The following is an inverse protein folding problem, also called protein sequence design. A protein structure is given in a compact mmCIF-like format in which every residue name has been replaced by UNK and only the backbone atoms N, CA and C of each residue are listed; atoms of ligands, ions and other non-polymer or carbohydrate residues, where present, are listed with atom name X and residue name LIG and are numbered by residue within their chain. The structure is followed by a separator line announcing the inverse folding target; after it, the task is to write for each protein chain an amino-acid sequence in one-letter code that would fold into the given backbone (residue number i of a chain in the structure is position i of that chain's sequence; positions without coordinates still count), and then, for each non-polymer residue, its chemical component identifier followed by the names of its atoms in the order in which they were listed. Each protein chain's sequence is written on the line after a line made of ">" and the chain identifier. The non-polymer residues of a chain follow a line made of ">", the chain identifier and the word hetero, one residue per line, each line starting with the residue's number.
data_IF_636062308835
#
_entry.id   IF_636062308835
#
_cell.length_a   1.000
_cell.length_b   1.000
_cell.length_c   1.000
_cell.angle_alpha   90.00
_cell.angle_beta   90.00
_cell.angle_gamma   90.00
#
_symmetry.space_group_name_H-M   'P 1'
#
loop_
_entity.id
_entity.type
_entity.pdbx_description
1 polymer ?
#
# COMPACT_ATOMS: atom_id res chain seq x y z
N UNK A 1 -9.50 -16.37 -26.29
CA UNK A 1 -9.99 -15.83 -25.17
C UNK A 1 -10.07 -14.17 -25.09
N UNK A 2 -10.88 -13.47 -25.70
CA UNK A 2 -11.02 -11.87 -26.13
C UNK A 2 -10.10 -11.50 -24.95
N UNK A 3 -9.58 -10.97 -24.35
CA UNK A 3 -8.95 -9.60 -23.99
C UNK A 3 -9.31 -7.96 -24.68
N UNK A 4 -10.54 -7.63 -23.82
CA UNK A 4 -11.40 -6.54 -23.72
C UNK A 4 -10.45 -5.52 -23.64
N UNK A 5 -9.65 -5.06 -24.91
CA UNK A 5 -9.03 -3.38 -24.76
C UNK A 5 -10.42 -2.61 -24.35
N UNK A 6 -10.30 -2.36 -23.19
CA UNK A 6 -11.28 -0.98 -22.98
C UNK A 6 -11.45 0.24 -23.54
N UNK A 7 -11.56 1.12 -23.95
CA UNK A 7 -11.43 2.18 -25.27
C UNK A 7 -10.89 3.43 -23.87
N UNK A 8 -10.18 4.11 -23.97
CA UNK A 8 -9.34 5.22 -23.71
C UNK A 8 -10.54 5.91 -23.04
N UNK A 9 -11.37 6.67 -23.57
CA UNK A 9 -12.66 7.24 -23.19
C UNK A 9 -13.16 6.90 -22.41
N UNK A 10 -13.68 5.16 -22.38
CA UNK A 10 -14.69 4.66 -20.98
C UNK A 10 -13.58 4.78 -19.86
N UNK A 11 -12.26 4.58 -19.89
CA UNK A 11 -11.28 4.71 -18.51
C UNK A 11 -11.81 6.33 -18.13
N UNK A 12 -11.48 7.13 -18.72
CA UNK A 12 -11.64 8.36 -18.35
C UNK A 12 -13.18 8.92 -17.39
N UNK A 13 -14.08 7.83 -18.70
CA UNK A 13 -15.87 8.13 -18.07
C UNK A 13 -15.43 7.30 -16.55
N UNK A 14 -14.88 6.39 -16.63
CA UNK A 14 -14.71 5.69 -15.28
C UNK A 14 -14.48 6.18 -14.51
N UNK A 15 -12.62 6.64 -14.27
CA UNK A 15 -12.14 7.88 -13.52
C UNK A 15 -13.01 8.76 -13.13
N UNK A 16 -13.64 9.60 -14.24
CA UNK A 16 -14.46 10.66 -13.67
C UNK A 16 -15.86 10.09 -13.09
N UNK A 17 -16.27 9.09 -13.36
CA UNK A 17 -17.61 8.48 -12.26
C UNK A 17 -17.29 8.21 -10.94
N UNK A 18 -16.14 7.64 -10.74
CA UNK A 18 -15.98 7.24 -9.32
C UNK A 18 -15.36 8.22 -8.74
N UNK A 19 -14.34 9.46 -9.41
CA UNK A 19 -14.17 10.47 -8.68
C UNK A 19 -15.48 11.16 -8.08
N UNK A 20 -16.28 11.61 -8.94
CA UNK A 20 -17.44 12.26 -8.83
C UNK A 20 -18.41 11.74 -8.33
N UNK A 21 -18.70 10.26 -8.12
CA UNK A 21 -19.50 9.79 -6.60
C UNK A 21 -19.28 9.88 -5.09
N UNK A 22 -17.75 10.21 -5.29
CA UNK A 22 -16.90 10.10 -4.05
C UNK A 22 -17.04 11.56 -3.58
N UNK A 23 -16.79 12.37 -4.43
CA UNK A 23 -16.55 14.16 -4.46
C UNK A 23 -18.30 14.85 -4.00
N UNK A 24 -19.35 13.76 -3.99
CA UNK A 24 -21.01 14.58 -4.66
C UNK A 24 -21.44 12.93 -3.97
N UNK A 25 -21.55 12.69 -2.40
CA UNK A 25 -22.50 12.03 -1.95
C UNK A 25 -23.80 12.00 -2.29
N UNK A 26 -24.38 11.26 -2.99
CA UNK A 26 -26.04 11.02 -3.58
C UNK A 26 -26.66 11.94 -2.08
N UNK A 27 -27.60 12.84 -2.61
CA UNK A 27 -28.41 14.03 -1.78
C UNK A 27 -29.50 13.56 -1.01
N UNK A 28 -29.62 11.90 -0.40
CA UNK A 28 -30.39 11.65 0.58
C UNK A 28 -29.36 11.86 1.93
N UNK A 29 -28.35 12.71 2.16
CA UNK A 29 -27.51 13.38 3.27
C UNK A 29 -27.61 14.86 2.76
N UNK A 30 -28.27 15.82 3.38
CA UNK A 30 -28.07 17.14 2.87
C UNK A 30 -27.09 17.61 3.83
N UNK A 31 -25.38 18.02 3.30
CA UNK A 31 -24.12 18.53 4.22
C UNK A 31 -24.06 19.66 3.32
N UNK A 32 -23.73 21.01 3.89
CA UNK A 32 -23.35 22.28 3.30
C UNK A 32 -21.71 21.86 3.08
N UNK A 33 -21.51 22.43 2.03
CA UNK A 33 -20.21 22.36 1.55
C UNK A 33 -18.96 22.74 2.90
N UNK A 34 -18.19 21.32 3.11
CA UNK A 34 -16.61 21.31 3.74
C UNK A 34 -15.97 22.53 3.06
N UNK A 35 -15.59 23.37 3.73
CA UNK A 35 -14.53 24.11 3.03
C UNK A 35 -13.42 24.05 3.54
N UNK A 36 -12.73 22.79 3.19
CA UNK A 36 -11.20 22.55 3.47
C UNK A 36 -10.23 23.60 4.29
N UNK A 37 -9.98 24.35 5.50
CA UNK A 37 -9.33 25.26 6.38
C UNK A 37 -8.07 24.42 6.23
N UNK A 38 -6.83 24.70 5.66
CA UNK A 38 -5.69 24.55 5.74
C UNK A 38 -5.11 24.56 7.31
N UNK A 39 -5.10 23.26 8.23
CA UNK A 39 -4.71 23.59 9.31
C UNK A 39 -2.73 23.41 9.40
N UNK A 40 -2.47 24.79 9.28
CA UNK A 40 -1.31 24.88 9.64
C UNK A 40 -0.47 23.56 11.14
N UNK A 41 0.21 23.08 11.26
CA UNK A 41 1.20 22.88 12.14
C UNK A 41 0.65 21.45 12.66
N UNK A 42 1.73 20.47 11.90
CA UNK A 42 1.78 19.25 12.75
C UNK A 42 3.04 20.10 14.00
N UNK A 43 2.12 20.18 14.88
CA UNK A 43 2.93 20.17 16.32
C UNK A 43 3.32 18.64 17.21
N UNK A 44 4.69 18.07 16.87
CA UNK A 44 4.76 17.32 17.83
C UNK A 44 5.01 17.71 19.33
N UNK A 45 4.13 17.30 20.43
CA UNK A 45 4.90 17.60 21.42
C UNK A 45 6.31 16.90 21.74
N UNK A 46 7.38 17.72 22.55
CA UNK A 46 8.48 16.82 22.82
C UNK A 46 7.87 15.80 23.71
N UNK A 47 9.01 14.83 23.62
CA UNK A 47 9.18 13.39 23.49
C UNK A 47 9.37 13.58 24.93
N UNK A 48 9.04 13.66 26.02
CA UNK A 48 9.09 13.67 27.73
C UNK A 48 9.30 12.34 28.01
N UNK A 49 10.76 11.63 27.96
CA UNK A 49 11.23 11.15 28.96
C UNK A 49 10.86 11.32 30.66
N UNK A 50 10.29 10.18 31.45
CA UNK A 50 9.87 10.22 32.37
C UNK A 50 8.96 11.28 33.03
N UNK A 51 8.08 10.99 33.60
CA UNK A 51 7.68 11.25 35.02
C UNK A 51 6.09 11.03 35.48
N UNK A 52 5.90 10.49 36.67
CA UNK A 52 4.81 9.96 37.31
C UNK A 52 3.59 9.90 37.26
N UNK A 53 3.39 8.40 37.77
CA UNK A 53 2.06 7.76 37.51
C UNK A 53 0.81 8.08 38.51
N UNK A 54 1.10 9.51 39.31
CA UNK A 54 -0.21 9.99 39.96
C UNK A 54 -0.89 10.95 39.37
N UNK A 55 -0.38 11.70 38.19
CA UNK A 55 -1.28 12.41 37.37
C UNK A 55 -2.53 12.23 36.55
N UNK A 56 -2.25 10.96 36.55
CA UNK A 56 -3.43 9.94 35.42
C UNK A 56 -4.59 9.78 36.17
N UNK A 57 -5.11 9.91 37.60
CA UNK A 57 -6.63 9.42 38.10
C UNK A 57 -7.58 10.72 38.01
N UNK A 58 -7.08 11.98 37.70
CA UNK A 58 -7.73 13.31 37.34
C UNK A 58 -7.80 13.45 35.81
N UNK A 59 -7.11 13.40 35.23
CA UNK A 59 -7.69 12.85 33.29
C UNK A 59 -8.96 12.00 33.29
N UNK A 60 -9.16 11.31 33.91
CA UNK A 60 -10.10 10.49 33.05
C UNK A 60 -11.13 10.55 33.40
N UNK A 61 -12.25 11.63 33.65
CA UNK A 61 -13.26 12.19 33.74
C UNK A 61 -13.48 13.14 33.11
N UNK A 62 -12.72 13.74 32.33
CA UNK A 62 -12.67 15.02 31.07
C UNK A 62 -12.19 14.72 29.94
N UNK A 63 -12.88 13.42 29.71
CA UNK A 63 -12.36 13.13 28.07
C UNK A 63 -13.51 11.98 27.69
N UNK A 64 -14.33 12.14 27.43
CA UNK A 64 -15.56 11.73 26.93
C UNK A 64 -16.59 12.41 26.60
N UNK A 65 -16.88 12.40 25.02
CA UNK A 65 -18.04 13.18 24.09
C UNK A 65 -17.89 14.55 23.89
N UNK A 66 -16.63 14.85 22.29
CA UNK A 66 -17.02 15.35 21.54
C UNK A 66 -16.78 14.84 20.31
N UNK A 67 -17.89 14.28 20.00
CA UNK A 67 -18.15 13.54 18.96
C UNK A 67 -18.23 14.52 17.63
N UNK A 68 -17.16 15.16 17.20
CA UNK A 68 -17.22 15.24 15.79
C UNK A 68 -18.18 14.52 15.20
N UNK A 69 -18.41 15.49 14.69
CA UNK A 69 -20.22 14.66 13.98
C UNK A 69 -19.05 14.90 12.60
N UNK A 70 -18.11 13.99 12.40
CA UNK A 70 -17.94 13.60 10.64
C UNK A 70 -18.70 12.56 10.29
N UNK A 71 -19.27 13.18 9.45
CA UNK A 71 -20.00 11.91 8.33
C UNK A 71 -18.94 10.81 7.69
N UNK A 72 -19.01 9.83 8.05
CA UNK A 72 -17.65 9.38 7.37
C UNK A 72 -18.76 8.84 6.32
N UNK A 73 -17.50 9.81 5.22
CA UNK A 73 -17.63 9.57 3.91
C UNK A 73 -17.99 8.02 3.73
N UNK A 74 -18.51 7.66 3.02
CA UNK A 74 -18.82 6.30 3.06
C UNK A 74 -18.06 5.65 1.38
N UNK A 75 -16.34 5.64 1.21
CA UNK A 75 -16.11 5.65 0.12
C UNK A 75 -16.23 3.84 -0.32
N UNK A 76 -16.79 3.52 -1.52
CA UNK A 76 -16.45 2.57 -1.97
C UNK A 76 -15.16 1.83 -2.29
N UNK A 77 -14.60 1.60 -1.19
CA UNK A 77 -12.85 1.02 -1.32
C UNK A 77 -12.69 0.05 -1.89
N UNK A 78 -13.60 -1.19 -2.69
CA UNK A 78 -13.10 -1.40 -4.01
C UNK A 78 -13.40 -1.07 -5.77
N UNK A 79 -14.09 0.38 -5.14
CA UNK A 79 -13.86 1.18 -6.44
C UNK A 79 -12.77 1.73 -6.93
N UNK A 80 -12.44 2.47 -5.34
CA UNK A 80 -10.94 2.85 -5.08
C UNK A 80 -9.80 2.11 -5.33
N UNK A 81 -9.94 1.25 -4.84
CA UNK A 81 -8.91 0.34 -5.24
C UNK A 81 -8.43 -0.21 -6.88
N UNK A 82 -9.48 -0.21 -7.40
CA UNK A 82 -9.81 -0.30 -9.03
C UNK A 82 -8.85 0.64 -9.51
N UNK A 83 -10.00 1.91 -9.55
CA UNK A 83 -9.27 3.39 -10.01
C UNK A 83 -7.74 3.63 -9.53
N UNK A 84 -7.15 3.17 -8.35
CA UNK A 84 -5.66 3.19 -7.45
C UNK A 84 -4.61 2.86 -8.59
N UNK A 85 -4.94 1.44 -8.55
CA UNK A 85 -4.09 0.10 -9.28
C UNK A 85 -4.32 -0.02 -10.46
N UNK A 86 -5.55 -0.23 -10.99
CA UNK A 86 -5.82 0.10 -12.47
C UNK A 86 -5.73 -1.71 -12.87
N UNK A 87 -4.66 -2.04 -12.75
CA UNK A 87 -4.57 -3.08 -13.44
C UNK A 87 -4.12 -4.57 -12.47
N UNK A 88 -3.91 -5.04 -12.95
CA UNK A 88 -2.88 -6.83 -12.26
C UNK A 88 -3.66 -6.88 -10.60
N UNK A 89 -4.57 -6.89 -10.51
CA UNK A 89 -5.30 -6.68 -8.97
C UNK A 89 -5.27 -8.05 -8.14
N UNK A 90 -5.42 -8.93 -8.91
CA UNK A 90 -5.36 -10.72 -8.42
C UNK A 90 -3.92 -10.65 -8.09
N UNK A 91 -2.94 -10.78 -9.12
CA UNK A 91 -1.68 -10.58 -9.22
C UNK A 91 -0.91 -10.58 -7.71
N UNK A 92 -1.35 -8.48 -7.46
CA UNK A 92 -0.78 -7.70 -6.14
C UNK A 92 -1.76 -8.41 -5.06
N UNK A 93 -3.00 -8.89 -4.91
CA UNK A 93 -3.65 -9.26 -3.59
C UNK A 93 -2.87 -10.81 -3.24
N UNK A 94 -2.85 -11.43 -4.52
CA UNK A 94 -1.67 -13.19 -4.37
C UNK A 94 -0.15 -12.37 -3.58
N UNK A 95 0.59 -11.64 -4.04
CA UNK A 95 1.69 -11.63 -3.32
C UNK A 95 1.61 -10.44 -1.98
N UNK A 96 0.19 -10.06 -1.89
CA UNK A 96 -0.19 -9.73 -0.43
C UNK A 96 -0.36 -10.85 0.40
N UNK A 97 -1.11 -11.77 -0.10
CA UNK A 97 -1.37 -13.09 0.70
C UNK A 97 0.21 -13.59 0.76
N UNK A 98 1.15 -13.82 0.14
CA UNK A 98 2.33 -14.01 0.60
C UNK A 98 3.21 -13.57 1.45
N UNK A 99 3.25 -11.80 1.44
CA UNK A 99 3.94 -11.13 2.41
C UNK A 99 2.91 -11.74 3.81
N UNK A 100 1.65 -11.35 3.66
CA UNK A 100 1.19 -11.39 5.00
C UNK A 100 1.23 -12.58 5.96
N UNK A 101 1.19 -13.98 4.85
CA UNK A 101 1.67 -15.31 5.81
C UNK A 101 2.82 -15.58 5.97
N UNK A 102 3.52 -14.99 5.94
CA UNK A 102 5.02 -15.60 6.09
C UNK A 102 5.91 -14.75 6.62
N UNK A 103 6.35 -15.26 8.09
CA UNK A 103 6.98 -14.47 9.22
C UNK A 103 8.29 -13.75 8.97
N UNK A 104 8.96 -13.64 7.67
CA UNK A 104 10.10 -13.13 7.14
C UNK A 104 9.31 -11.83 7.09
N UNK A 105 8.27 -11.80 6.93
CA UNK A 105 7.46 -10.03 6.96
C UNK A 105 7.37 -9.66 8.44
N UNK A 106 7.16 -10.13 9.17
CA UNK A 106 7.06 -9.94 10.44
C UNK A 106 5.65 -9.59 10.86
N UNK A 107 4.89 -10.54 10.47
CA UNK A 107 3.13 -10.19 10.69
C UNK A 107 2.67 -10.06 11.86
N UNK A 108 1.74 -9.02 12.08
CA UNK A 108 1.64 -8.42 13.50
C UNK A 108 -0.04 -7.82 13.51
N UNK A 109 -1.51 -8.93 14.19
CA UNK A 109 -2.45 -8.66 14.02
C UNK A 109 -2.79 -7.60 14.95
N UNK A 110 -3.58 -6.76 14.59
CA UNK A 110 -4.13 -5.57 15.14
C UNK A 110 -5.70 -5.58 15.04
N UNK A 111 -6.77 -6.36 15.92
CA UNK A 111 -7.94 -5.79 15.74
C UNK A 111 -8.64 -6.09 14.81
N UNK A 112 -7.73 -8.11 13.93
CA UNK A 112 -8.61 -8.33 12.78
C UNK A 112 -7.83 -7.76 11.59
N UNK A 113 -6.90 -7.19 11.64
CA UNK A 113 -6.04 -6.66 10.29
C UNK A 113 -4.56 -7.00 11.27
N UNK A 114 -3.61 -7.82 9.46
CA UNK A 114 -2.79 -8.49 9.46
C UNK A 114 -1.38 -7.06 8.94
N UNK A 115 -0.86 -6.41 10.08
CA UNK A 115 0.03 -5.60 9.53
C UNK A 115 1.53 -6.37 9.10
N UNK A 116 2.23 -5.82 8.46
CA UNK A 116 3.71 -6.16 8.24
C UNK A 116 4.73 -5.37 7.72
N UNK A 117 5.85 -5.30 8.46
CA UNK A 117 6.77 -4.60 8.20
C UNK A 117 8.11 -4.77 8.57
N UNK A 118 9.37 -4.10 8.08
CA UNK A 118 10.92 -4.07 8.24
C UNK A 118 10.73 -4.37 9.85
N UNK A 119 11.59 -5.43 10.36
CA UNK A 119 11.78 -4.94 11.96
C UNK A 119 13.12 -4.39 12.78
N UNK A 120 12.44 -3.14 12.77
CA UNK A 120 13.25 -1.95 12.87
C UNK A 120 14.18 -2.23 13.84
N UNK A 121 14.15 -3.06 14.86
CA UNK A 121 15.18 -2.69 16.01
C UNK A 121 16.80 -4.11 15.81
N UNK A 122 16.45 -4.79 14.75
CA UNK A 122 17.56 -5.31 13.56
C UNK A 122 18.49 -4.51 13.42
N UNK A 123 20.22 -4.63 13.20
CA UNK A 123 21.21 -4.32 12.84
C UNK A 123 20.66 -4.23 11.14
N UNK A 124 21.50 -3.21 10.52
CA UNK A 124 21.34 -3.09 9.03
C UNK A 124 22.45 -4.17 7.99
N UNK A 125 23.31 -5.17 8.89
CA UNK A 125 23.43 -6.23 8.10
C UNK A 125 22.71 -7.33 8.61
N UNK A 126 21.80 -7.29 9.55
CA UNK A 126 20.82 -8.03 10.01
C UNK A 126 19.76 -8.18 8.68
N UNK A 127 18.85 -6.58 8.70
CA UNK A 127 18.16 -6.39 7.57
C UNK A 127 18.33 -7.08 6.08
N UNK A 128 19.95 -6.65 5.73
CA UNK A 128 20.31 -7.42 4.46
C UNK A 128 20.67 -8.63 3.95
N UNK A 129 20.66 -9.28 5.73
CA UNK A 129 20.39 -10.77 5.46
C UNK A 129 18.73 -11.18 4.93
N UNK A 130 17.56 -10.81 6.27
CA UNK A 130 16.65 -10.54 5.78
C UNK A 130 15.82 -10.53 4.45
N UNK A 131 16.62 -8.92 3.70
CA UNK A 131 15.72 -8.91 2.92
C UNK A 131 16.65 -9.72 1.56
N UNK A 132 17.70 -10.39 1.80
CA UNK A 132 17.57 -11.67 0.70
C UNK A 132 16.98 -12.79 1.19
N UNK A 133 16.64 -13.16 2.33
CA UNK A 133 15.92 -14.31 2.49
C UNK A 133 14.47 -14.03 2.13
N UNK A 134 14.10 -13.11 1.65
CA UNK A 134 12.44 -12.28 1.28
C UNK A 134 12.50 -12.83 0.04
N UNK A 135 13.75 -11.97 -0.53
CA UNK A 135 13.45 -12.71 -2.09
C UNK A 135 13.58 -14.03 -2.18
N UNK A 136 14.58 -14.41 -1.91
CA UNK A 136 14.75 -16.47 -1.71
C UNK A 136 12.88 -16.79 -1.93
N UNK A 137 12.55 -16.80 -0.61
CA UNK A 137 11.08 -17.23 -0.29
C UNK A 137 10.20 -16.27 -1.47
N UNK A 138 10.32 -15.44 -1.93
CA UNK A 138 9.31 -14.67 -3.06
C UNK A 138 9.99 -15.64 -4.47
N UNK A 139 10.90 -16.28 -4.58
CA UNK A 139 11.27 -16.96 -6.04
C UNK A 139 10.73 -18.33 -5.78
N UNK A 140 10.75 -18.40 -4.34
CA UNK A 140 10.36 -19.95 -3.98
C UNK A 140 8.85 -20.44 -4.14
N UNK A 141 8.14 -19.18 -4.21
CA UNK A 141 6.94 -19.01 -4.74
C UNK A 141 6.17 -18.69 -6.14
N UNK A 142 7.40 -18.75 -6.82
CA UNK A 142 7.51 -18.26 -8.11
C UNK A 142 7.10 -16.99 -8.70
N UNK A 143 7.09 -15.53 -7.61
CA UNK A 143 7.21 -14.55 -7.99
C UNK A 143 7.67 -13.80 -9.02
N UNK A 144 8.94 -14.71 -9.29
CA UNK A 144 9.75 -14.28 -10.21
C UNK A 144 9.55 -14.87 -11.77
N UNK A 145 8.53 -15.36 -11.85
CA UNK A 145 8.45 -16.80 -12.81
C UNK A 145 8.10 -16.13 -14.17
N UNK A 146 8.77 -16.09 -15.39
CA UNK A 146 8.91 -15.35 -16.29
C UNK A 146 9.45 -13.62 -16.53
N UNK A 147 9.93 -13.35 -15.23
CA UNK A 147 10.61 -11.85 -15.42
C UNK A 147 11.53 -11.89 -16.03
N UNK A 148 12.33 -12.89 -16.91
CA UNK A 148 13.81 -12.90 -17.18
C UNK A 148 13.01 -13.26 -18.95
N UNK A 149 12.08 -14.21 -18.96
CA UNK A 149 11.87 -15.07 -20.24
C UNK A 149 10.53 -14.18 -21.04
N UNK A 150 9.50 -13.42 -20.03
CA UNK A 150 8.61 -12.63 -20.98
C UNK A 150 8.70 -11.59 -20.83
N UNK A 151 8.76 -10.95 -22.41
CA UNK A 151 8.94 -9.45 -22.62
C UNK A 151 7.14 -9.11 -22.96
N UNK A 152 6.12 -9.72 -22.73
CA UNK A 152 5.00 -8.98 -23.40
C UNK A 152 4.49 -8.18 -22.82
N UNK A 153 4.05 -6.93 -23.25
CA UNK A 153 3.22 -5.82 -22.40
C UNK A 153 2.66 -6.36 -21.57
N UNK A 154 1.41 -7.71 -21.23
CA UNK A 154 1.07 -8.06 -20.00
C UNK A 154 1.96 -8.29 -18.89
N UNK A 155 3.43 -8.77 -18.90
CA UNK A 155 3.83 -9.72 -18.36
C UNK A 155 4.77 -8.54 -18.13
N UNK A 156 5.38 -7.34 -18.52
CA UNK A 156 5.88 -6.17 -17.97
C UNK A 156 4.80 -5.69 -17.00
N UNK A 157 3.65 -5.34 -17.15
CA UNK A 157 2.28 -4.89 -16.26
C UNK A 157 2.00 -5.80 -14.85
N UNK A 158 2.33 -6.85 -15.26
CA UNK A 158 2.16 -7.53 -13.81
C UNK A 158 4.01 -7.57 -12.94
N UNK A 159 4.63 -7.65 -14.06
CA UNK A 159 6.01 -7.21 -13.16
C UNK A 159 6.00 -6.06 -12.31
N UNK A 160 5.42 -5.26 -12.49
CA UNK A 160 5.51 -3.42 -12.17
C UNK A 160 4.12 -3.44 -11.00
N UNK A 161 3.03 -3.89 -11.52
CA UNK A 161 2.40 -4.50 -10.42
C UNK A 161 2.96 -5.20 -9.24
N UNK A 162 3.50 -6.25 -9.25
CA UNK A 162 4.46 -6.75 -7.84
C UNK A 162 5.38 -6.26 -7.69
N UNK A 163 6.20 -5.57 -8.40
CA UNK A 163 6.88 -4.41 -7.89
C UNK A 163 6.73 -3.69 -6.94
N UNK A 164 5.94 -2.74 -6.69
CA UNK A 164 4.87 -2.05 -6.80
C UNK A 164 4.18 -2.57 -4.90
N UNK A 165 3.89 -3.61 -5.36
CA UNK A 165 3.88 -4.41 -3.61
C UNK A 165 4.96 -5.03 -2.88
N UNK A 166 5.85 -4.90 -3.46
CA UNK A 166 7.19 -5.34 -3.35
C UNK A 166 7.84 -3.68 -2.22
N UNK A 167 7.81 -3.00 -3.08
CA UNK A 167 7.96 -1.07 -2.32
C UNK A 167 7.22 -0.92 -1.39
N UNK A 168 5.79 -0.97 -0.99
CA UNK A 168 4.78 -0.73 -0.71
C UNK A 168 5.29 -1.33 1.50
N UNK A 169 6.28 -2.34 0.96
CA UNK A 169 6.70 -2.86 2.12
C UNK A 169 7.88 -2.60 2.83
N UNK A 170 8.95 -2.99 1.68
CA UNK A 170 10.32 -2.36 2.02
C UNK A 170 11.05 -1.96 0.87
N UNK A 171 11.42 -0.74 0.75
CA UNK A 171 11.72 0.22 -0.29
C UNK A 171 13.61 -1.01 -0.41
N UNK A 172 14.24 -1.42 0.66
CA UNK A 172 15.31 -1.79 0.11
C UNK A 172 14.96 -3.69 -0.41
N UNK A 173 14.62 -4.07 -0.18
CA UNK A 173 13.69 -5.06 -0.71
C UNK A 173 13.18 -4.63 -1.80
N UNK A 174 12.30 -3.85 -2.56
CA UNK A 174 11.96 -3.16 -4.02
C UNK A 174 13.42 -3.06 -4.50
N UNK A 175 14.14 -2.18 -4.29
CA UNK A 175 15.41 -2.04 -4.58
C UNK A 175 16.45 -3.19 -5.25
N UNK A 176 16.34 -3.74 -4.53
CA UNK A 176 17.35 -5.09 -4.25
C UNK A 176 16.61 -5.96 -6.06
N UNK A 177 15.45 -6.23 -5.76
CA UNK A 177 14.85 -6.64 -7.28
C UNK A 177 14.87 -5.97 -8.07
N UNK A 178 14.68 -4.73 -8.01
CA UNK A 178 14.70 -3.74 -9.00
C UNK A 178 15.83 -3.41 -10.10
N UNK A 179 17.44 -3.67 -9.14
CA UNK A 179 18.36 -3.46 -9.54
C UNK A 179 18.56 -4.95 -11.02
N UNK A 180 17.91 -6.41 -10.43
CA UNK A 180 18.57 -7.18 -11.03
C UNK A 180 17.55 -7.18 -12.00
N UNK A 181 16.17 -6.94 -12.33
CA UNK A 181 15.14 -7.36 -13.45
C UNK A 181 14.88 -6.39 -14.26
N UNK A 182 14.83 -5.03 -13.76
CA UNK A 182 14.33 -3.67 -14.04
C UNK A 182 16.23 -2.85 -15.27
N UNK A 183 17.10 -3.00 -14.28
CA UNK A 183 18.42 -2.14 -14.66
C UNK A 183 19.02 -2.81 -15.62
N UNK A 184 19.38 -4.28 -14.66
CA UNK A 184 20.32 -5.27 -15.20
C UNK A 184 20.23 -5.98 -16.48
N UNK A 185 19.14 -6.48 -16.28
CA UNK A 185 18.13 -7.46 -17.40
C UNK A 185 18.03 -6.70 -18.71
N UNK A 186 17.53 -5.02 -18.45
CA UNK A 186 17.12 -4.31 -19.97
C UNK A 186 18.07 -3.59 -20.35
N UNK A 187 19.34 -3.49 -19.67
CA UNK A 187 20.44 -3.13 -20.21
C UNK A 187 21.32 -4.07 -21.16
N UNK A 188 21.18 -5.07 -20.64
CA UNK A 188 21.61 -6.58 -21.57
C UNK A 188 20.71 -6.82 -22.84
N UNK A 189 19.63 -6.69 -23.05
CA UNK A 189 18.49 -7.15 -23.64
C UNK A 189 18.29 -5.97 -25.06
N UNK A 190 18.58 -4.47 -24.32
CA UNK A 190 18.04 -3.61 -24.84
C UNK A 190 19.28 -2.84 -25.73
N UNK A 191 20.83 -3.05 -25.49
CA UNK A 191 21.74 -2.48 -25.30
C UNK A 191 22.65 -3.30 -26.49
N UNK A 192 22.32 -4.51 -26.54
CA UNK A 192 22.98 -4.97 -27.52
C UNK A 192 21.87 -5.17 -29.17
#
# INVERSE_FOLDING_TARGET
>A
MSSSSTSSTERVAFRAQVLSRHLHPSPSSSSSPCLLEPRACLEYPPSTKAMDTKAMRKRKHRFRHESDGHESIAFDTKAMRKLMDDHNLEDRDWLYGLIIQSNLFNPRDRGGKVFVGPDYNQSKEQQRVMTMKRIEYLAECGVFKGYLTYSSPPSQLRRFALQEVADSFDHSLSIKIGVHFFLWYYMIVYVW
#
